data_IF_850321919585
#
_entry.id   IF_850321919585
#
_cell.length_a   1.000
_cell.length_b   1.000
_cell.length_c   1.000
_cell.angle_alpha   90.00
_cell.angle_beta   90.00
_cell.angle_gamma   90.00
#
_symmetry.space_group_name_H-M   'P 1'
#
loop_
_entity.id
_entity.type
_entity.pdbx_description
1 polymer ?
#
# COMPACT_ATOMS: atom_id res chain seq x y z
N UNK A 1 7.80 12.62 -14.56
CA UNK A 1 7.89 13.99 -13.81
C UNK A 1 8.94 14.54 -14.45
N UNK A 2 10.41 13.94 -13.46
CA UNK A 2 11.96 14.41 -13.52
C UNK A 2 12.21 15.06 -15.35
N UNK A 3 11.74 13.62 -16.35
CA UNK A 3 11.91 14.55 -18.00
C UNK A 3 11.32 14.50 -18.55
N UNK A 4 10.23 15.26 -17.87
CA UNK A 4 8.92 16.31 -18.44
C UNK A 4 8.11 15.45 -19.34
N UNK A 5 8.08 14.32 -19.24
CA UNK A 5 7.04 13.35 -20.31
C UNK A 5 5.78 13.62 -19.65
N UNK A 6 5.27 13.79 -18.36
CA UNK A 6 4.69 14.39 -17.64
C UNK A 6 4.56 15.39 -16.76
N UNK A 7 3.38 15.99 -16.43
CA UNK A 7 3.50 17.69 -15.79
C UNK A 7 3.43 17.34 -13.99
N UNK A 8 3.03 16.26 -13.98
CA UNK A 8 2.55 15.58 -12.68
C UNK A 8 2.09 14.39 -12.52
N UNK A 9 2.52 13.27 -11.34
CA UNK A 9 1.63 12.38 -11.13
C UNK A 9 1.59 12.35 -9.76
N UNK A 10 0.39 11.22 -9.30
CA UNK A 10 -0.19 10.38 -8.11
C UNK A 10 0.61 9.28 -8.01
N UNK A 11 0.96 9.42 -6.73
CA UNK A 11 1.72 8.16 -6.49
C UNK A 11 2.19 7.94 -4.85
N UNK A 12 2.88 7.04 -4.36
CA UNK A 12 3.38 6.50 -3.31
C UNK A 12 4.32 7.58 -2.83
N UNK A 13 4.43 8.39 -1.83
CA UNK A 13 5.34 9.61 -1.51
C UNK A 13 6.69 8.59 -1.14
N UNK A 14 7.45 8.95 -1.49
CA UNK A 14 8.93 8.79 -0.68
C UNK A 14 9.11 9.16 0.51
N UNK A 15 9.65 8.76 1.22
CA UNK A 15 10.11 9.01 3.25
C UNK A 15 10.83 10.53 2.59
N UNK A 16 11.99 10.64 1.47
CA UNK A 16 12.77 12.26 0.95
C UNK A 16 12.05 12.10 -0.49
N UNK A 17 11.81 13.17 -0.58
CA UNK A 17 11.93 13.58 -2.16
C UNK A 17 12.84 14.71 -2.22
N UNK A 18 13.93 14.29 -3.78
CA UNK A 18 14.88 15.72 -3.61
C UNK A 18 14.82 16.10 -4.72
N UNK A 19 15.31 17.32 -4.67
CA UNK A 19 15.10 18.70 -5.69
C UNK A 19 15.70 18.31 -6.82
N UNK A 20 15.08 18.06 -8.71
CA UNK A 20 13.94 19.40 -8.56
C UNK A 20 12.25 18.72 -8.13
N UNK A 21 11.85 17.62 -7.41
CA UNK A 21 11.03 17.26 -7.35
C UNK A 21 10.38 17.86 -6.10
N UNK A 22 9.12 18.53 -6.41
CA UNK A 22 8.26 18.89 -5.54
C UNK A 22 6.63 17.86 -4.63
N UNK A 23 7.21 17.47 -3.65
CA UNK A 23 5.53 16.68 -3.55
C UNK A 23 4.94 17.07 -2.24
N UNK A 24 3.87 16.91 -2.59
CA UNK A 24 2.46 17.02 -1.87
C UNK A 24 1.73 15.87 -1.23
N UNK A 25 1.60 15.60 0.22
CA UNK A 25 0.95 14.78 0.77
C UNK A 25 -0.66 15.19 0.64
N UNK A 26 -1.34 13.75 0.00
CA UNK A 26 -2.72 14.06 -0.26
C UNK A 26 -3.80 13.19 0.77
N UNK A 27 -3.04 11.98 0.85
CA UNK A 27 -3.75 10.88 1.62
C UNK A 27 -3.08 9.59 2.51
N UNK A 28 -3.66 9.55 3.64
CA UNK A 28 -2.65 8.12 4.27
C UNK A 28 -3.65 7.61 4.19
N UNK A 29 -2.99 5.95 3.41
CA UNK A 29 -4.00 4.57 2.75
C UNK A 29 -3.67 4.00 4.08
N UNK A 30 -4.25 3.43 5.00
CA UNK A 30 -3.84 2.47 5.57
C UNK A 30 -4.02 1.22 4.64
N UNK A 31 -2.93 -0.55 5.45
CA UNK A 31 -2.95 -0.95 4.71
C UNK A 31 -2.93 -2.28 5.83
N UNK A 32 -3.99 -3.12 5.82
CA UNK A 32 -3.89 -4.07 6.33
C UNK A 32 -3.81 -5.81 6.39
N UNK A 33 -3.52 -6.48 6.77
CA UNK A 33 -3.08 -7.33 6.45
C UNK A 33 -4.19 -8.52 6.40
N UNK A 34 -4.18 -9.38 5.46
CA UNK A 34 -5.78 -9.92 4.67
C UNK A 34 -5.44 -11.34 4.55
N UNK A 35 -6.72 -12.21 4.58
CA UNK A 35 -6.46 -13.68 4.47
C UNK A 35 -7.87 -13.86 3.88
N UNK A 36 -8.06 -15.00 3.29
CA UNK A 36 -9.38 -15.61 2.74
C UNK A 36 -10.19 -15.67 4.17
N UNK A 37 -11.76 -15.49 3.99
CA UNK A 37 -12.44 -15.37 5.47
C UNK A 37 -12.59 -17.00 5.84
N UNK A 38 -12.60 -18.16 5.36
CA UNK A 38 -12.40 -19.77 5.35
C UNK A 38 -11.17 -19.83 6.16
N UNK A 39 -10.48 -19.24 6.06
CA UNK A 39 -8.69 -19.43 6.86
C UNK A 39 -9.33 -19.08 8.25
N UNK A 40 -8.32 -20.51 8.96
CA UNK A 40 -8.16 -20.69 10.23
C UNK A 40 -7.56 -19.19 11.14
N UNK A 41 -6.81 -18.71 10.56
CA UNK A 41 -6.55 -17.80 11.19
C UNK A 41 -7.19 -16.04 11.48
N UNK A 42 -8.44 -16.54 10.32
CA UNK A 42 -9.09 -15.44 10.34
C UNK A 42 -10.63 -15.57 11.36
N UNK A 43 -10.45 -16.86 12.06
CA UNK A 43 -11.36 -16.84 13.35
C UNK A 43 -10.91 -16.62 14.78
N UNK A 44 -9.23 -16.47 14.52
CA UNK A 44 -8.51 -15.95 15.75
C UNK A 44 -8.53 -14.44 16.31
N UNK A 45 -9.21 -14.36 17.55
CA UNK A 45 -9.25 -13.17 18.22
C UNK A 45 -8.29 -12.24 18.08
N UNK A 46 -6.35 -12.52 17.93
CA UNK A 46 -5.74 -12.09 18.21
C UNK A 46 -4.69 -13.01 17.15
N UNK A 47 -3.75 -12.36 17.03
CA UNK A 47 -2.49 -13.15 15.87
C UNK A 47 -1.09 -12.06 16.49
N UNK A 48 -0.07 -12.74 16.06
CA UNK A 48 1.17 -12.32 15.92
C UNK A 48 1.66 -12.68 14.78
N UNK A 49 2.85 -12.00 14.10
CA UNK A 49 3.91 -12.05 13.06
C UNK A 49 4.05 -13.06 12.67
N UNK A 50 4.63 -14.16 13.50
CA UNK A 50 5.08 -15.50 13.96
C UNK A 50 4.18 -16.28 12.95
N UNK A 51 3.05 -16.13 13.43
CA UNK A 51 2.17 -17.22 13.03
C UNK A 51 1.75 -17.02 11.68
N UNK A 52 1.61 -15.75 11.31
CA UNK A 52 1.77 -15.80 9.52
C UNK A 52 3.00 -16.03 8.61
N UNK A 53 4.05 -16.53 9.67
CA UNK A 53 5.00 -16.84 8.55
C UNK A 53 5.28 -18.58 8.37
N UNK A 54 3.89 -19.49 9.07
CA UNK A 54 3.68 -20.71 8.93
C UNK A 54 2.68 -21.07 7.43
N UNK A 55 2.54 -19.98 6.88
CA UNK A 55 1.64 -20.05 5.61
C UNK A 55 2.17 -18.83 4.46
N UNK A 56 1.83 -19.18 3.06
CA UNK A 56 2.48 -18.81 2.26
C UNK A 56 2.11 -17.46 2.29
N UNK A 57 2.71 -16.58 1.36
CA UNK A 57 2.17 -14.89 0.97
C UNK A 57 2.11 -14.62 0.14
N UNK A 58 1.62 -14.07 -0.36
CA UNK A 58 1.96 -12.80 -2.05
C UNK A 58 2.12 -11.40 -1.80
N UNK A 59 3.07 -10.75 -2.35
CA UNK A 59 3.77 -9.55 -2.00
C UNK A 59 3.50 -8.83 -2.85
N UNK A 60 3.23 -7.08 -3.05
CA UNK A 60 3.53 -6.62 -3.97
C UNK A 60 5.10 -7.00 -4.58
N UNK A 61 5.63 -6.34 -5.76
CA UNK A 61 6.89 -6.66 -6.51
C UNK A 61 7.78 -5.69 -5.42
N UNK A 62 9.14 -6.43 -5.59
CA UNK A 62 10.07 -5.94 -4.56
C UNK A 62 10.60 -4.82 -4.57
N UNK A 63 10.14 -3.86 -5.94
CA UNK A 63 10.59 -2.72 -5.80
C UNK A 63 9.38 -1.85 -5.59
N UNK A 64 8.77 -1.75 -4.70
CA UNK A 64 7.59 -1.17 -4.00
C UNK A 64 7.46 -0.61 -2.92
N UNK A 65 7.62 0.40 -2.80
CA UNK A 65 6.97 0.92 -1.16
C UNK A 65 6.15 0.05 -0.37
N UNK A 66 5.02 -0.33 -0.55
CA UNK A 66 4.23 -1.78 0.32
C UNK A 66 5.13 -2.51 0.64
N UNK A 67 5.86 -3.20 -0.58
CA UNK A 67 7.09 -4.33 -0.21
C UNK A 67 8.11 -4.11 0.71
N UNK A 68 8.62 -2.78 1.01
CA UNK A 68 9.96 -2.43 1.48
C UNK A 68 8.82 -2.41 3.01
N UNK A 69 7.91 -1.59 3.23
CA UNK A 69 7.73 -1.22 4.40
C UNK A 69 6.68 -2.61 4.85
N UNK A 70 6.42 -3.66 4.64
CA UNK A 70 6.20 -5.21 4.72
C UNK A 70 7.17 -5.57 5.47
N UNK A 71 8.32 -5.87 4.46
CA UNK A 71 9.54 -6.40 5.21
C UNK A 71 10.20 -6.04 5.78
N UNK A 72 10.42 -4.79 6.12
CA UNK A 72 11.49 -3.70 7.19
C UNK A 72 10.38 -4.39 8.20
N UNK A 73 8.91 -4.33 8.24
CA UNK A 73 7.71 -4.83 9.76
C UNK A 73 8.48 -6.12 10.69
N UNK A 74 8.51 -7.18 9.09
CA UNK A 74 9.06 -8.11 9.14
C UNK A 74 10.32 -8.70 10.08
N UNK A 75 11.11 -7.94 9.28
CA UNK A 75 13.17 -7.86 9.82
C UNK A 75 12.82 -7.20 10.75
N UNK A 76 12.56 -6.43 11.49
CA UNK A 76 12.02 -6.09 12.95
C UNK A 76 11.82 -6.83 14.01
N UNK A 77 11.01 -7.64 13.92
CA UNK A 77 10.26 -8.64 14.48
C UNK A 77 11.07 -10.11 14.22
N UNK A 78 12.52 -9.90 13.36
CA UNK A 78 13.31 -11.14 13.26
C UNK A 78 12.11 -12.51 12.96
N UNK A 79 11.40 -12.06 11.82
CA UNK A 79 10.54 -12.93 11.44
C UNK A 79 10.40 -13.24 9.61
N UNK A 80 10.45 -14.42 9.11
CA UNK A 80 10.71 -14.53 7.65
C UNK A 80 9.70 -15.08 7.31
N UNK A 81 8.62 -14.19 6.41
CA UNK A 81 7.40 -14.61 5.84
C UNK A 81 7.79 -15.40 4.74
N UNK A 82 7.06 -16.48 4.23
CA UNK A 82 7.19 -17.37 2.78
C UNK A 82 6.60 -16.86 1.56
N UNK A 83 7.30 -15.97 1.34
CA UNK A 83 6.67 -15.27 -0.08
C UNK A 83 6.48 -16.30 -0.77
N UNK A 84 5.79 -17.04 -1.55
CA UNK A 84 5.28 -17.78 -2.51
C UNK A 84 5.28 -17.30 -3.85
N UNK A 85 5.07 -15.97 -4.28
CA UNK A 85 5.04 -15.22 -5.19
C UNK A 85 5.09 -13.92 -5.07
N UNK A 86 4.97 -12.77 -5.99
CA UNK A 86 4.76 -11.37 -6.04
C UNK A 86 4.48 -10.85 -7.40
N UNK A 87 3.72 -9.71 -7.31
CA UNK A 87 2.95 -9.28 -7.97
C UNK A 87 2.61 -7.69 -8.02
N UNK A 88 2.36 -6.84 -9.23
CA UNK A 88 2.27 -5.18 -8.63
C UNK A 88 0.65 -5.22 -9.27
N UNK A 89 -0.02 -6.27 -9.80
CA UNK A 89 -1.25 -6.32 -9.59
C UNK A 89 -2.22 -6.86 -8.61
N UNK A 90 -2.40 -5.10 -7.56
CA UNK A 90 -3.27 -5.58 -6.28
C UNK A 90 -4.71 -6.30 -6.72
N UNK A 91 -5.46 -6.21 -7.30
CA UNK A 91 -6.39 -7.02 -7.66
C UNK A 91 -6.17 -8.72 -8.19
N UNK A 92 -5.12 -9.10 -8.53
CA UNK A 92 -4.43 -10.24 -8.80
C UNK A 92 -4.25 -10.63 -7.11
N UNK A 93 -3.73 -9.61 -6.39
CA UNK A 93 -3.49 -10.62 -4.74
C UNK A 93 -4.38 -10.62 -4.18
N UNK A 94 -5.34 -9.76 -4.33
CA UNK A 94 -6.90 -9.63 -3.55
C UNK A 94 -7.53 -11.15 -4.35
N UNK A 95 -7.42 -11.59 -5.68
CA UNK A 95 -8.31 -12.33 -5.95
C UNK A 95 -7.50 -14.11 -5.07
N UNK A 96 -6.02 -13.54 -5.33
CA UNK A 96 -5.46 -14.84 -4.68
C UNK A 96 -6.03 -15.62 -3.11
N UNK A 97 -5.76 -14.02 -2.72
CA UNK A 97 -6.17 -14.09 -1.04
C UNK A 97 -7.30 -15.32 -0.71
N UNK A 98 -8.36 -14.55 -1.74
CA UNK A 98 -9.45 -14.37 -1.30
C UNK A 98 -10.00 -15.92 -1.71
N UNK A 99 -8.97 -16.55 -2.68
CA UNK A 99 -9.32 -18.02 -2.73
C UNK A 99 -8.60 -19.18 -2.08
N UNK A 100 -7.72 -17.99 -0.84
CA UNK A 100 -7.24 -19.26 -0.03
C UNK A 100 -6.00 -19.59 -0.30
N UNK A 101 -5.23 -19.16 -0.84
CA UNK A 101 -3.96 -19.33 -1.71
C UNK A 101 -2.77 -19.23 -0.89
N UNK A 102 -3.13 -17.63 -0.49
CA UNK A 102 -1.99 -17.02 0.40
C UNK A 102 -2.54 -15.70 1.43
N UNK A 103 -2.00 -15.74 2.18
CA UNK A 103 -2.05 -14.10 3.12
C UNK A 103 -1.39 -13.17 2.23
N UNK A 104 -1.85 -11.91 2.12
CA UNK A 104 -1.28 -10.64 1.74
C UNK A 104 -1.36 -9.30 2.79
N UNK A 105 -0.77 -8.12 1.87
CA UNK A 105 -1.43 -6.79 3.07
C UNK A 105 -1.79 -5.99 1.61
N UNK A 106 -2.84 -5.58 1.88
CA UNK A 106 -4.16 -4.63 0.88
C UNK A 106 -4.42 -3.18 1.34
N UNK A 107 -4.39 -2.46 0.77
CA UNK A 107 -4.78 -1.16 0.65
C UNK A 107 -6.38 -1.04 1.48
N UNK A 108 -6.68 -0.46 2.78
CA UNK A 108 -7.92 -0.53 3.22
C UNK A 108 -9.22 -0.32 2.08
N UNK A 109 -9.04 0.42 1.48
CA UNK A 109 -10.48 0.82 0.31
C UNK A 109 -9.98 -0.34 -0.69
N UNK A 110 -9.87 -1.08 -0.61
CA UNK A 110 -9.71 -2.72 -1.57
C UNK A 110 -10.49 -3.71 -0.94
N UNK A 111 -11.14 -4.07 0.72
CA UNK A 111 -11.46 -4.52 1.16
C UNK A 111 -12.43 -4.34 0.92
N UNK A 112 -13.37 -6.15 0.75
CA UNK A 112 -14.59 -6.30 0.90
C UNK A 112 -14.64 -7.83 1.44
N UNK A 113 -15.79 -8.36 1.10
CA UNK A 113 -16.47 -9.47 2.07
C UNK A 113 -15.59 -10.93 1.33
N UNK A 114 -15.20 -10.82 0.51
CA UNK A 114 -13.89 -11.68 -0.26
C UNK A 114 -13.17 -11.78 0.68
N UNK A 115 -12.68 -11.01 1.44
CA UNK A 115 -10.97 -11.04 2.22
C UNK A 115 -11.48 -10.82 3.74
N UNK A 116 -10.96 -11.76 4.40
CA UNK A 116 -10.80 -11.29 6.25
C UNK A 116 -9.65 -10.12 6.32
N UNK A 117 -9.94 -9.26 7.51
CA UNK A 117 -8.48 -8.81 8.00
C UNK A 117 -8.11 -9.53 8.98
N UNK A 118 -6.51 -9.24 9.33
CA UNK A 118 -6.22 -10.35 10.31
C UNK A 118 -6.12 -9.60 11.25
N UNK A 119 -6.83 -9.96 12.74
CA UNK A 119 -6.11 -9.26 13.99
C UNK A 119 -4.91 -9.30 14.65
N UNK A 120 -4.20 -8.38 14.10
CA UNK A 120 -2.30 -8.04 14.31
C UNK A 120 -2.42 -6.74 15.58
N UNK A 121 -3.09 -6.92 16.63
CA UNK A 121 -2.24 -5.40 17.62
C UNK A 121 -1.38 -5.35 18.03
N UNK A 122 -1.12 -3.72 17.68
CA UNK A 122 -0.18 -3.10 17.58
C UNK A 122 0.76 -3.00 16.12
N UNK A 123 0.15 -3.59 15.28
CA UNK A 123 0.95 -3.23 14.05
C UNK A 123 -0.06 -2.86 12.97
N UNK A 124 0.54 -1.40 12.24
CA UNK A 124 -0.04 -0.66 12.03
C UNK A 124 0.91 -0.13 11.03
N UNK A 125 0.17 -0.56 9.68
CA UNK A 125 0.67 -0.14 8.37
C UNK A 125 0.17 0.74 7.49
N UNK A 126 0.93 1.95 6.62
CA UNK A 126 -0.02 3.10 6.18
C UNK A 126 1.34 2.75 4.73
N UNK A 127 0.38 3.48 3.97
CA UNK A 127 1.09 4.54 2.96
C UNK A 127 1.43 6.17 2.81
N UNK A 128 1.71 6.95 2.35
CA UNK A 128 1.51 8.05 2.19
C UNK A 128 1.03 8.23 0.41
N UNK A 129 -0.10 8.42 -0.10
CA UNK A 129 -0.56 9.22 -1.23
C UNK A 129 -0.52 10.54 -1.59
N UNK A 130 -0.03 11.13 -2.73
CA UNK A 130 0.56 12.28 -2.88
C UNK A 130 0.96 12.63 -4.36
N UNK A 131 0.68 14.11 -4.87
CA UNK A 131 1.17 14.48 -5.84
C UNK A 131 2.70 14.46 -5.73
N UNK A 132 3.23 14.94 -7.42
CA UNK A 132 4.12 15.15 -7.17
C UNK A 132 4.63 15.78 -8.62
N UNK A 133 5.30 17.10 -8.70
CA UNK A 133 6.16 17.55 -10.12
C UNK A 133 7.00 18.33 -9.81
N UNK A 134 7.71 18.48 -10.68
CA UNK A 134 9.25 19.32 -11.34
C UNK A 134 8.56 20.75 -10.94
N UNK A 135 9.40 21.69 -9.96
CA UNK A 135 9.12 23.11 -9.07
C UNK A 135 10.04 24.28 -10.48
N UNK A 136 10.96 23.97 -11.14
CA UNK A 136 11.32 24.81 -12.31
C UNK A 136 10.51 24.22 -13.29
N UNK A 137 9.38 23.63 -14.03
CA UNK A 137 8.81 23.90 -14.63
C UNK A 137 6.91 24.58 -14.77
N UNK A 138 6.79 25.47 -15.95
CA UNK A 138 5.67 26.08 -15.60
C UNK A 138 4.03 24.97 -15.97
N UNK A 139 3.55 24.76 -14.72
CA UNK A 139 2.54 23.71 -14.85
C UNK A 139 1.20 24.04 -15.23
N UNK A 140 0.50 23.30 -16.39
CA UNK A 140 -0.52 23.52 -17.57
C UNK A 140 -1.83 23.84 -16.14
N UNK A 141 -2.68 24.70 -17.21
CA UNK A 141 -4.14 24.90 -16.26
C UNK A 141 -4.71 23.77 -15.72
N UNK A 142 -4.37 21.93 -16.22
CA UNK A 142 -5.02 21.43 -16.20
C UNK A 142 -4.30 20.75 -15.28
N UNK A 143 -3.29 20.58 -15.10
CA UNK A 143 -2.48 20.09 -13.71
C UNK A 143 -2.55 20.80 -12.40
N UNK A 144 -2.45 22.57 -12.60
CA UNK A 144 -3.03 23.14 -11.76
C UNK A 144 -4.62 22.30 -11.26
N UNK A 145 -5.71 22.61 -11.78
CA UNK A 145 -6.79 22.16 -11.06
C UNK A 145 -6.71 20.62 -10.72
N UNK A 146 -6.00 19.51 -11.03
CA UNK A 146 -6.13 18.31 -10.75
C UNK A 146 -5.26 18.11 -9.45
N UNK A 147 -4.45 19.19 -9.28
CA UNK A 147 -3.74 19.93 -8.05
C UNK A 147 -4.97 20.34 -6.46
N UNK A 148 -5.47 21.03 -6.87
CA UNK A 148 -6.96 22.06 -6.27
C UNK A 148 -8.03 21.01 -6.08
N UNK A 149 -8.40 19.95 -7.04
CA UNK A 149 -9.31 18.50 -6.69
C UNK A 149 -8.59 17.70 -5.43
N UNK A 150 -7.29 17.33 -5.52
CA UNK A 150 -6.80 16.86 -5.24
C UNK A 150 -6.70 17.22 -3.46
N UNK A 151 -6.51 18.57 -3.30
CA UNK A 151 -6.19 19.01 -2.22
C UNK A 151 -7.76 19.56 -1.41
N UNK A 152 -9.03 19.44 -2.68
CA UNK A 152 -10.24 19.56 -1.62
C UNK A 152 -10.98 17.73 -1.34
N UNK A 153 -10.77 17.01 -2.06
CA UNK A 153 -10.76 15.78 -1.76
C UNK A 153 -10.17 15.29 -0.12
N UNK A 154 -9.09 15.96 -0.48
CA UNK A 154 -7.96 15.63 1.17
C UNK A 154 -8.92 16.22 2.49
N UNK A 155 -9.79 17.39 2.05
CA UNK A 155 -10.51 18.16 3.30
C UNK A 155 -11.75 17.33 3.39
N UNK A 156 -12.38 16.75 2.56
CA UNK A 156 -13.48 15.57 2.71
C UNK A 156 -13.45 14.57 2.11
N UNK A 157 -12.93 13.91 3.07
CA UNK A 157 -12.56 12.25 2.86
C UNK A 157 -13.89 11.69 3.42
N UNK A 158 -14.38 11.39 2.35
CA UNK A 158 -16.24 10.13 2.26
C UNK A 158 -15.51 9.16 3.60
#
# INVERSE_FOLDING_TARGET
VLHGEIELAVITLAPEVEAPVMSELIWHDPLDFVIAPEHPLARQPTLDLAQLADYPAVFPGTNTFTHKVVSDLFERHHVQPQISMSTNYMETIKMMVSIGLAWSVLPRSMLDSQVSVLPLPGVHLQRELGCIWHSGRTQSNAARALIELLRDARQHPD
#
